data_IF_628248398070
#
_entry.id   IF_628248398070
#
_cell.length_a   1.000
_cell.length_b   1.000
_cell.length_c   1.000
_cell.angle_alpha   90.00
_cell.angle_beta   90.00
_cell.angle_gamma   90.00
#
_symmetry.space_group_name_H-M   'P 1'
#
loop_
_entity.id
_entity.type
_entity.pdbx_description
1 polymer ?
#
# COMPACT_ATOMS: atom_id res chain seq x y z
N UNK A 1 -21.16 -12.25 1.87
CA UNK A 1 -20.35 -12.75 2.11
C UNK A 1 -19.41 -13.00 0.65
N UNK A 2 -18.92 -12.15 -0.21
CA UNK A 2 -17.97 -12.21 -1.29
C UNK A 2 -16.71 -12.33 -0.82
N UNK A 3 -16.23 -14.02 -1.29
CA UNK A 3 -14.91 -14.35 -0.98
C UNK A 3 -13.68 -13.82 -2.06
N UNK A 4 -12.81 -13.58 -1.04
CA UNK A 4 -11.43 -13.80 -1.92
C UNK A 4 -11.31 -13.72 -3.60
N UNK A 5 -12.09 -15.09 -3.84
CA UNK A 5 -11.94 -15.58 -4.80
C UNK A 5 -12.32 -14.75 -6.16
N UNK A 6 -13.52 -13.75 -5.74
CA UNK A 6 -14.26 -12.68 -6.70
C UNK A 6 -13.29 -11.64 -7.26
N UNK A 7 -12.51 -11.36 -6.46
CA UNK A 7 -11.41 -10.36 -6.62
C UNK A 7 -10.41 -10.18 -7.29
N UNK A 8 -9.77 -11.46 -8.36
CA UNK A 8 -9.17 -11.84 -9.35
C UNK A 8 -7.63 -11.22 -8.77
N UNK A 9 -7.58 -11.65 -7.29
CA UNK A 9 -6.03 -10.79 -6.88
C UNK A 9 -4.69 -11.40 -7.82
N UNK A 10 -4.95 -12.72 -7.93
CA UNK A 10 -3.67 -13.35 -8.85
C UNK A 10 -3.02 -12.90 -9.91
N UNK A 11 -4.78 -12.63 -11.04
CA UNK A 11 -4.04 -11.61 -12.10
C UNK A 11 -3.31 -10.31 -12.20
N UNK A 12 -3.73 -9.83 -10.76
CA UNK A 12 -3.04 -8.42 -10.67
C UNK A 12 -1.67 -8.31 -9.89
N UNK A 13 -1.44 -9.41 -9.64
CA UNK A 13 -0.10 -10.21 -8.88
C UNK A 13 0.85 -10.46 -9.63
N UNK A 14 0.29 -11.07 -10.83
CA UNK A 14 1.10 -11.38 -11.85
C UNK A 14 1.76 -10.24 -12.73
N UNK A 15 0.66 -9.22 -12.68
CA UNK A 15 1.48 -7.64 -13.02
C UNK A 15 2.28 -6.85 -12.23
N UNK A 16 2.66 -7.49 -11.13
CA UNK A 16 3.56 -6.47 -10.30
C UNK A 16 4.26 -7.88 -9.61
N UNK A 17 5.31 -8.49 -10.32
CA UNK A 17 5.99 -9.71 -9.92
C UNK A 17 6.86 -9.11 -8.55
N UNK A 18 7.19 -10.14 -8.25
CA UNK A 18 8.30 -9.56 -6.49
C UNK A 18 9.49 -9.81 -7.30
N UNK A 19 9.99 -9.37 -7.72
CA UNK A 19 11.51 -9.19 -8.71
C UNK A 19 13.15 -9.61 -7.64
N UNK A 20 12.64 -9.49 -6.42
CA UNK A 20 13.51 -8.82 -5.35
C UNK A 20 13.73 -10.33 -4.39
N UNK A 21 14.71 -11.15 -4.36
CA UNK A 21 15.01 -11.85 -3.20
C UNK A 21 15.27 -11.68 -1.79
N UNK A 22 16.15 -10.05 -1.52
CA UNK A 22 16.63 -9.47 -0.64
C UNK A 22 14.86 -8.68 0.27
N UNK A 23 14.88 -9.39 1.53
CA UNK A 23 13.92 -8.76 2.27
C UNK A 23 13.96 -7.97 2.94
N UNK A 24 12.57 -6.47 2.14
CA UNK A 24 12.66 -5.25 2.54
C UNK A 24 11.78 -5.23 3.95
N UNK A 25 12.53 -4.23 4.62
CA UNK A 25 11.78 -4.08 6.13
C UNK A 25 10.56 -2.52 5.81
N UNK A 26 9.53 -2.76 6.45
CA UNK A 26 8.77 -1.42 6.81
C UNK A 26 9.36 -0.84 8.06
N UNK A 27 10.35 0.50 7.59
CA UNK A 27 10.81 1.12 8.74
C UNK A 27 10.36 2.47 8.89
N UNK A 28 10.57 3.39 9.90
CA UNK A 28 9.71 4.65 10.63
C UNK A 28 10.09 5.64 9.32
N UNK A 29 10.17 5.60 8.60
CA UNK A 29 9.86 5.69 6.95
C UNK A 29 8.99 5.30 6.02
N UNK A 30 8.26 4.45 6.22
CA UNK A 30 7.94 3.27 5.12
C UNK A 30 9.03 2.04 4.88
N UNK A 31 8.72 1.76 3.37
CA UNK A 31 9.59 0.98 2.52
C UNK A 31 10.47 2.02 1.02
N UNK A 32 11.98 1.95 1.65
CA UNK A 32 13.05 2.78 0.50
C UNK A 32 13.85 1.80 0.01
N UNK A 33 14.07 1.80 -0.97
CA UNK A 33 14.85 1.23 -2.10
C UNK A 33 14.72 1.73 -3.44
N UNK A 34 15.84 1.72 -4.32
CA UNK A 34 15.62 1.18 -5.62
C UNK A 34 14.39 1.15 -6.42
N UNK A 35 14.36 2.28 -7.07
CA UNK A 35 12.36 2.69 -7.38
C UNK A 35 12.37 1.13 -8.60
N UNK A 36 12.61 0.24 -9.30
CA UNK A 36 12.90 -1.16 -10.10
C UNK A 36 12.24 -1.82 -8.95
N UNK A 37 12.55 -2.16 -7.63
CA UNK A 37 12.18 -3.09 -6.67
C UNK A 37 10.67 -3.23 -6.08
N UNK A 38 10.03 -1.55 -6.50
CA UNK A 38 8.95 -1.01 -5.67
C UNK A 38 7.80 -1.66 -6.39
N UNK A 39 7.57 -2.07 -7.46
CA UNK A 39 6.21 -1.85 -8.24
C UNK A 39 5.34 -2.78 -7.33
N UNK A 40 5.72 -4.38 -7.08
CA UNK A 40 5.05 -5.39 -6.00
C UNK A 40 4.82 -4.89 -4.45
N UNK A 41 5.67 -4.38 -4.14
CA UNK A 41 5.37 -3.52 -2.84
C UNK A 41 4.44 -2.47 -2.63
N UNK A 42 4.31 -1.78 -3.77
CA UNK A 42 3.76 -0.62 -4.18
C UNK A 42 2.24 -1.27 -4.02
N UNK A 43 2.08 -2.29 -5.23
CA UNK A 43 0.76 -3.01 -5.52
C UNK A 43 0.36 -3.24 -4.00
N UNK A 44 0.67 -4.28 -3.12
CA UNK A 44 0.89 -4.44 -1.97
C UNK A 44 0.38 -3.67 -0.50
N UNK A 45 1.25 -2.58 -0.70
CA UNK A 45 0.47 -1.65 0.32
C UNK A 45 -1.03 -0.81 -0.18
N UNK A 46 -1.36 -0.93 -1.51
CA UNK A 46 -2.17 -0.55 -1.99
C UNK A 46 -3.57 -1.53 -0.91
N UNK A 47 -3.49 -2.39 -1.11
CA UNK A 47 -3.93 -3.78 -0.50
C UNK A 47 -4.04 -3.72 0.86
N UNK A 48 -3.08 -3.38 1.47
CA UNK A 48 -3.02 -2.94 2.84
C UNK A 48 -3.57 -1.97 3.18
N UNK A 49 -3.79 -0.84 2.73
CA UNK A 49 -3.89 0.49 3.22
C UNK A 49 -5.42 0.08 2.70
N UNK A 50 -6.20 -0.47 1.99
CA UNK A 50 -7.52 -0.57 2.24
C UNK A 50 -8.21 -1.55 3.04
N UNK A 51 -7.57 -2.82 3.63
CA UNK A 51 -8.10 -3.06 4.49
C UNK A 51 -7.67 -2.16 5.95
N UNK A 52 -6.53 -1.45 5.54
CA UNK A 52 -6.55 -0.63 6.77
C UNK A 52 -7.71 0.10 7.12
N UNK A 53 -8.22 1.04 6.37
CA UNK A 53 -8.81 1.73 5.99
C UNK A 53 -11.01 1.03 6.31
N UNK A 54 -10.86 -0.48 6.23
CA UNK A 54 -12.41 -0.70 6.72
C UNK A 54 -11.89 -0.94 8.23
N UNK A 55 -10.83 -1.47 8.76
CA UNK A 55 -10.40 -1.35 10.01
C UNK A 55 -10.66 -0.27 10.92
N UNK A 56 -10.33 1.03 10.50
CA UNK A 56 -10.55 2.04 10.83
C UNK A 56 -11.61 2.97 10.53
N UNK A 57 -12.53 2.32 9.48
CA UNK A 57 -13.76 3.15 9.10
C UNK A 57 -13.23 4.75 8.97
N UNK A 58 -11.73 4.84 8.17
CA UNK A 58 -11.71 6.24 7.52
C UNK A 58 -10.65 6.24 6.73
N UNK A 59 -10.06 7.22 6.23
CA UNK A 59 -9.15 7.23 4.87
C UNK A 59 -7.99 6.84 5.65
N UNK A 60 -7.27 6.46 4.69
CA UNK A 60 -5.59 5.66 4.81
C UNK A 60 -4.64 6.80 4.11
N UNK A 61 -3.76 7.19 4.18
CA UNK A 61 -3.11 7.65 3.17
C UNK A 61 -1.51 7.10 2.67
N UNK A 62 -1.25 7.16 1.49
CA UNK A 62 -0.10 6.35 0.79
C UNK A 62 0.83 7.29 0.00
N UNK A 63 1.88 7.50 0.72
CA UNK A 63 2.57 8.58 0.23
C UNK A 63 3.98 8.08 -0.53
N UNK A 64 4.01 8.08 -2.01
CA UNK A 64 5.06 8.00 -2.60
C UNK A 64 6.44 8.91 -2.53
N UNK A 65 7.35 8.34 -2.39
CA UNK A 65 8.05 9.55 -2.04
C UNK A 65 9.92 9.12 -1.24
N UNK A 66 10.78 9.19 -1.61
CA UNK A 66 11.91 8.54 -0.88
C UNK A 66 12.57 10.10 -0.31
N UNK A 67 12.10 11.16 -0.06
CA UNK A 67 12.95 12.59 0.29
C UNK A 67 14.09 12.58 -0.29
N UNK A 68 14.88 12.79 0.44
CA UNK A 68 15.88 12.96 0.84
C UNK A 68 16.98 12.05 -0.20
N UNK A 69 16.72 11.04 -0.50
CA UNK A 69 17.41 9.69 -0.81
C UNK A 69 17.49 10.19 -2.69
N UNK A 70 18.79 9.73 -3.09
CA UNK A 70 18.81 9.88 -4.54
C UNK A 70 17.67 9.38 -5.71
N UNK A 71 17.78 10.71 -6.40
CA UNK A 71 16.69 10.50 -7.35
C UNK A 71 16.18 8.33 -7.93
N UNK A 72 17.36 7.50 -8.06
CA UNK A 72 16.36 6.24 -8.44
C UNK A 72 16.04 5.77 -7.64
N UNK A 73 16.31 6.13 -6.49
CA UNK A 73 15.35 5.90 -4.95
C UNK A 73 14.11 6.05 -5.21
N UNK A 74 13.18 5.13 -4.50
CA UNK A 74 11.98 5.71 -4.27
C UNK A 74 11.41 5.11 -3.28
N UNK A 75 10.36 5.38 -2.68
CA UNK A 75 9.40 4.86 -1.22
C UNK A 75 8.35 5.12 -1.24
N UNK A 76 7.74 3.96 -0.03
CA UNK A 76 6.21 4.64 -0.03
C UNK A 76 5.63 4.39 1.85
N UNK A 77 4.98 5.54 2.30
CA UNK A 77 4.57 5.37 3.56
C UNK A 77 3.31 5.43 3.66
N UNK A 78 2.66 4.80 4.44
CA UNK A 78 1.24 5.09 5.03
C UNK A 78 1.11 5.94 6.62
N UNK A 79 -0.46 6.59 5.82
CA UNK A 79 -0.40 7.30 6.91
C UNK A 79 -2.19 6.92 7.55
N UNK A 80 -2.24 6.86 8.91
CA UNK A 80 -3.25 6.52 9.78
C UNK A 80 -4.38 7.75 9.69
N UNK A 81 -5.51 7.68 10.16
CA UNK A 81 -6.61 8.57 9.93
C UNK A 81 -6.19 9.85 10.69
N UNK A 82 -5.30 10.52 11.92
CA UNK A 82 -4.77 11.58 12.26
C UNK A 82 -3.94 12.28 11.52
N UNK A 83 -3.44 11.60 10.49
CA UNK A 83 -2.06 12.24 10.14
C UNK A 83 -1.20 11.50 10.71
N UNK A 84 -1.18 10.65 11.36
CA UNK A 84 -0.21 10.14 12.71
C UNK A 84 0.97 9.09 11.69
N UNK A 85 1.85 8.45 11.47
CA UNK A 85 2.36 7.41 10.99
C UNK A 85 1.47 6.26 11.52
N UNK A 86 1.96 5.01 10.55
CA UNK A 86 0.85 3.99 10.42
C UNK A 86 1.42 3.02 11.95
N UNK A 87 0.58 2.57 12.56
CA UNK A 87 0.16 2.00 13.71
C UNK A 87 0.95 0.63 13.92
N UNK A 88 2.19 0.72 14.41
CA UNK A 88 3.68 -0.17 14.47
C UNK A 88 3.20 -1.61 14.29
N UNK A 89 2.05 -2.47 14.65
CA UNK A 89 1.70 -3.94 14.68
C UNK A 89 1.00 -3.68 13.35
N UNK A 90 0.74 -2.59 12.15
CA UNK A 90 0.93 -2.91 10.84
C UNK A 90 1.84 -2.41 9.96
N UNK A 91 3.10 -1.70 10.48
CA UNK A 91 4.38 -2.27 9.72
C UNK A 91 4.56 -3.57 9.86
N UNK A 92 4.48 -4.39 10.68
CA UNK A 92 5.12 -5.97 10.83
C UNK A 92 4.44 -6.42 9.75
N UNK A 93 2.52 -6.27 9.53
CA UNK A 93 1.79 -7.12 8.30
C UNK A 93 2.52 -6.21 7.07
N UNK A 94 2.80 -4.81 7.19
CA UNK A 94 3.26 -4.32 5.54
C UNK A 94 4.67 -5.18 5.62
N UNK A 95 5.99 -5.75 6.66
CA UNK A 95 6.78 -6.30 5.77
C UNK A 95 6.58 -7.41 5.73
N UNK A 96 5.70 -8.16 6.24
CA UNK A 96 5.62 -9.64 6.16
C UNK A 96 4.91 -9.52 4.39
N UNK A 97 3.56 -8.76 4.41
CA UNK A 97 3.09 -8.43 3.11
C UNK A 97 3.93 -8.32 2.10
N UNK A 98 5.00 -7.40 1.87
CA UNK A 98 5.60 -6.82 1.20
C UNK A 98 7.08 -7.90 0.41
N UNK A 99 6.87 -9.20 1.31
CA UNK A 99 7.79 -10.91 1.37
C UNK A 99 7.21 -11.54 1.13
N UNK A 100 6.25 -11.88 1.26
CA UNK A 100 5.89 -13.15 0.48
C UNK A 100 5.84 -13.13 -0.62
N UNK A 101 5.94 -14.82 -1.03
CA UNK A 101 6.24 -15.06 -2.37
C UNK A 101 4.78 -14.63 -3.27
N UNK A 102 5.01 -14.48 -4.18
CA UNK A 102 3.60 -14.16 -5.42
C UNK A 102 2.14 -15.24 -5.02
N UNK A 103 2.62 -16.26 -5.38
CA UNK A 103 1.75 -17.29 -5.07
C UNK A 103 0.70 -17.50 -3.64
N UNK A 104 1.50 -16.82 -2.50
CA UNK A 104 0.88 -16.56 -1.34
C UNK A 104 0.32 -15.99 -0.87
N UNK A 105 0.40 -14.24 -1.81
CA UNK A 105 -0.08 -12.94 -1.57
C UNK A 105 -1.43 -13.16 -1.23
N UNK A 106 -2.78 -14.17 -1.77
CA UNK A 106 -4.01 -14.15 -1.22
C UNK A 106 -4.30 -14.78 0.04
N UNK A 107 -3.24 -15.57 0.37
CA UNK A 107 -3.15 -16.11 1.99
C UNK A 107 -2.92 -15.13 2.74
N UNK A 108 -1.87 -14.31 2.51
CA UNK A 108 -1.10 -13.42 3.59
C UNK A 108 -2.55 -12.71 3.80
N UNK A 109 -3.20 -11.84 2.72
CA UNK A 109 -4.39 -11.22 2.22
C UNK A 109 -5.52 -11.55 3.34
N UNK A 110 -5.92 -12.97 3.32
CA UNK A 110 -7.14 -13.44 3.64
C UNK A 110 -6.62 -13.75 5.58
N UNK A 111 -5.60 -13.91 5.78
CA UNK A 111 -5.15 -13.99 7.40
C UNK A 111 -5.28 -12.45 7.86
N UNK A 112 -4.27 -11.60 6.82
CA UNK A 112 -4.74 -10.00 7.57
C UNK A 112 -6.53 -9.91 8.16
N UNK A 113 -7.22 -10.37 7.05
CA UNK A 113 -8.80 -10.23 7.27
C UNK A 113 -9.03 -10.88 8.32
N UNK A 114 -8.82 -12.02 8.74
CA UNK A 114 -9.07 -13.18 9.65
C UNK A 114 -8.71 -12.76 11.15
N UNK A 115 -7.08 -12.23 10.76
CA UNK A 115 -6.40 -12.00 12.18
C UNK A 115 -7.30 -10.54 12.31
N UNK A 116 -7.21 -9.77 11.91
CA UNK A 116 -8.05 -8.43 12.41
C UNK A 116 -9.76 -8.37 12.27
N UNK A 117 -10.33 -9.32 12.11
CA UNK A 117 -12.05 -9.79 12.01
C UNK A 117 -11.79 -8.65 10.61
N UNK A 118 -11.61 -8.28 9.81
CA UNK A 118 -11.99 -6.93 9.17
C UNK A 118 -13.47 -7.23 8.34
N UNK A 119 -14.23 -6.77 8.48
CA UNK A 119 -15.77 -6.55 7.59
C UNK A 119 -15.09 -6.43 6.07
N UNK A 120 -15.60 -7.13 5.17
CA UNK A 120 -15.04 -6.61 3.91
C UNK A 120 -16.00 -6.02 3.50
N UNK A 121 -17.14 -5.93 4.18
CA UNK A 121 -18.63 -4.85 3.70
C UNK A 121 -18.27 -3.92 2.94
N UNK A 122 -17.51 -3.05 4.69
CA UNK A 122 -17.05 -1.78 4.96
C UNK A 122 -16.82 -1.24 3.73
N UNK A 123 -17.11 0.33 3.64
CA UNK A 123 -16.14 0.91 2.10
C UNK A 123 -14.87 1.19 2.84
N UNK A 124 -14.20 1.38 2.11
CA UNK A 124 -12.58 1.73 2.04
C UNK A 124 -12.16 3.21 1.20
N UNK A 125 -11.54 4.03 1.44
CA UNK A 125 -10.74 4.90 1.57
C UNK A 125 -9.77 5.10 1.08
N UNK A 126 -8.94 5.57 0.03
CA UNK A 126 -7.06 5.31 0.16
C UNK A 126 -6.82 6.84 -0.60
N UNK A 127 -6.03 7.50 0.36
CA UNK A 127 -5.42 8.81 -0.41
C UNK A 127 -4.24 8.82 -0.90
N UNK A 128 -4.25 8.66 -2.13
CA UNK A 128 -2.32 8.54 -3.10
C UNK A 128 -2.25 10.21 -3.38
N UNK A 129 -0.52 10.36 -3.11
CA UNK A 129 0.14 11.13 -2.85
C UNK A 129 1.29 10.97 -3.48
N UNK A 130 1.87 11.80 -3.91
CA UNK A 130 3.21 11.37 -4.75
C UNK A 130 4.47 12.66 -4.81
N UNK A 131 5.98 12.29 -4.80
CA UNK A 131 6.72 13.47 -5.01
C UNK A 131 7.14 13.55 -6.69
N UNK A 132 8.04 13.93 -7.38
CA UNK A 132 8.39 14.52 -8.51
C UNK A 132 9.07 13.47 -9.46
N UNK A 133 9.81 12.37 -8.46
CA UNK A 133 10.60 11.37 -9.42
C UNK A 133 9.80 10.91 -10.45
N UNK A 134 10.74 10.58 -11.27
CA UNK A 134 10.16 10.17 -12.84
C UNK A 134 9.34 8.83 -12.29
N UNK A 135 9.95 7.73 -11.52
CA UNK A 135 9.03 6.80 -11.15
C UNK A 135 7.68 7.10 -10.30
N UNK A 136 7.20 7.96 -9.68
CA UNK A 136 6.70 8.20 -9.01
C UNK A 136 5.01 8.10 -9.31
N UNK A 137 5.00 8.46 -10.61
CA UNK A 137 3.57 7.73 -11.32
C UNK A 137 3.28 6.45 -11.71
N UNK A 138 4.18 6.00 -12.22
CA UNK A 138 3.99 4.62 -12.51
C UNK A 138 3.67 3.55 -10.85
N UNK A 139 4.47 3.74 -9.70
CA UNK A 139 4.48 3.42 -8.19
C UNK A 139 3.24 3.45 -8.07
N UNK A 140 2.27 5.16 -8.47
CA UNK A 140 1.24 5.23 -8.20
C UNK A 140 0.44 4.00 -8.31
N UNK A 141 0.42 4.13 -9.78
CA UNK A 141 -0.77 2.89 -10.64
C UNK A 141 -0.72 1.81 -9.80
N UNK A 142 0.43 1.35 -9.45
CA UNK A 142 0.16 0.07 -8.69
C UNK A 142 -0.36 0.32 -7.34
N UNK A 143 -0.16 1.10 -6.41
CA UNK A 143 -1.04 1.60 -5.49
C UNK A 143 -2.28 1.49 -6.02
N UNK A 144 -2.85 2.50 -6.95
CA UNK A 144 -4.40 2.55 -7.15
C UNK A 144 -4.84 0.99 -7.52
N UNK A 145 -3.82 0.32 -8.22
CA UNK A 145 -4.71 -1.22 -8.57
C UNK A 145 -4.28 -2.39 -7.43
N UNK A 146 -4.05 -2.19 -6.31
CA UNK A 146 -4.09 -2.79 -5.23
C UNK A 146 -5.17 -2.60 -3.94
N UNK A 147 -5.12 -1.03 -4.53
CA UNK A 147 -7.46 -0.93 -3.98
C UNK A 147 -8.54 -1.21 -4.56
N UNK A 148 -7.94 -0.94 -6.07
CA UNK A 148 -9.30 -1.32 -6.74
C UNK A 148 -9.30 -2.47 -6.90
N UNK A 149 -8.61 -3.63 -6.92
CA UNK A 149 -8.79 -5.28 -6.59
C UNK A 149 -9.43 -5.35 -5.07
N UNK A 150 -9.27 -4.81 -4.24
CA UNK A 150 -10.04 -4.63 -3.13
C UNK A 150 -10.85 -4.17 -2.76
N UNK A 151 -11.66 -3.47 -4.05
CA UNK A 151 -13.04 -2.78 -4.34
C UNK A 151 -12.95 -1.30 -3.05
N UNK A 152 -11.74 -1.33 -2.67
CA UNK A 152 -12.01 0.23 -2.27
C UNK A 152 -12.09 1.57 -2.96
N UNK A 153 -12.35 2.43 -2.60
CA UNK A 153 -12.08 3.66 -3.41
C UNK A 153 -10.30 4.80 -3.41
N UNK A 154 -10.23 4.97 -4.38
CA UNK A 154 -8.67 5.37 -4.54
C UNK A 154 -8.68 6.74 -4.98
N UNK A 155 -8.40 7.76 -4.45
CA UNK A 155 -8.69 9.14 -4.75
C UNK A 155 -6.78 9.90 -4.92
N UNK A 156 -6.05 9.87 -6.08
CA UNK A 156 -4.84 10.18 -6.40
C UNK A 156 -5.23 11.65 -6.54
N UNK A 157 -4.16 12.22 -5.57
CA UNK A 157 -4.07 13.83 -5.39
C UNK A 157 -2.91 14.15 -6.33
N UNK A 158 -1.84 13.32 -6.76
CA UNK A 158 -0.73 13.53 -7.68
C UNK A 158 -0.08 14.16 -7.01
N UNK A 159 0.53 14.99 -7.67
CA UNK A 159 2.00 15.81 -6.96
C UNK A 159 1.35 16.49 -5.42
N UNK A 160 1.68 15.91 -4.74
CA UNK A 160 1.76 16.83 -3.16
C UNK A 160 3.34 16.64 -2.19
N UNK A 161 3.13 17.64 -1.41
CA UNK A 161 4.15 17.72 -0.84
C UNK A 161 3.52 16.55 0.48
N UNK A 162 4.62 15.56 1.19
CA UNK A 162 4.32 14.89 2.24
C UNK A 162 3.23 15.19 3.21
N UNK A 163 3.73 16.61 4.27
CA UNK A 163 2.98 17.05 4.85
C UNK A 163 1.35 17.94 4.48
N UNK A 164 0.78 17.94 3.08
CA UNK A 164 -0.20 17.96 2.35
C UNK A 164 -0.92 16.58 2.77
N UNK A 165 -0.61 16.00 2.23
CA UNK A 165 -0.71 14.34 2.11
C UNK A 165 -1.62 13.76 3.73
N UNK A 166 -0.90 14.20 4.97
CA UNK A 166 -1.20 14.40 6.17
C UNK A 166 -2.08 14.60 6.19
N UNK A 167 -2.05 15.98 5.81
CA UNK A 167 -3.22 16.97 5.78
C UNK A 167 -4.71 16.87 5.42
N UNK A 168 -4.27 15.83 4.53
CA UNK A 168 -5.47 15.72 3.77
C UNK A 168 -6.25 13.97 4.63
N UNK A 169 -5.70 13.52 5.20
CA UNK A 169 -6.15 11.86 5.87
C UNK A 169 -6.91 12.75 7.16
N UNK A 170 -6.55 14.09 7.51
CA UNK A 170 -7.43 14.29 9.05
C UNK A 170 -8.47 14.93 8.73
#
# INVERSE_FOLDING_TARGET
>A
MAGLSEYCLNTFVSKYPKKISKTIQYGTAGFRTTAEDLSHVMFRMGLLATLRSRVTSAAIGVMITASHNPEPDNGVKLVDPHGEMLDPDWELVATELANVPDDQVENSVKNVIDRFQIDMDKSASVFIGRDTRPSSKSLSEAVTAGVEVLQGVANDYGVVTTPMLHYFVT
#
